data_IF_270565332191
#
_entry.id   IF_270565332191
#
_cell.length_a   1.000
_cell.length_b   1.000
_cell.length_c   1.000
_cell.angle_alpha   90.00
_cell.angle_beta   90.00
_cell.angle_gamma   90.00
#
_symmetry.space_group_name_H-M   'P 1'
#
loop_
_entity.id
_entity.type
_entity.pdbx_description
1 polymer ?
#
# COMPACT_ATOMS: atom_id res chain seq x y z
N UNK A 1 22.36 28.10 30.45
CA UNK A 1 22.08 28.34 29.55
C UNK A 1 21.48 27.01 28.56
N UNK A 2 20.22 27.43 28.99
CA UNK A 2 19.26 26.20 28.79
C UNK A 2 19.31 26.38 26.51
N UNK A 3 19.70 25.80 25.66
CA UNK A 3 19.73 25.34 24.40
C UNK A 3 18.77 24.93 24.15
N UNK A 4 17.81 25.82 23.89
CA UNK A 4 16.09 25.49 22.87
C UNK A 4 16.32 24.80 22.02
N UNK A 5 16.54 23.33 21.98
CA UNK A 5 16.32 22.47 21.62
C UNK A 5 15.09 22.61 20.52
N UNK A 6 14.91 23.80 19.48
CA UNK A 6 13.61 23.76 18.35
C UNK A 6 14.40 22.43 17.71
N UNK A 7 13.24 21.06 17.84
CA UNK A 7 13.17 20.58 16.96
C UNK A 7 13.31 20.92 15.50
N UNK A 8 14.50 21.65 14.56
CA UNK A 8 14.69 22.21 13.67
C UNK A 8 14.35 20.46 12.42
N UNK A 9 13.44 20.88 11.28
CA UNK A 9 12.74 19.99 10.31
C UNK A 9 14.15 20.18 9.46
N UNK A 10 14.20 19.02 8.43
CA UNK A 10 14.95 19.25 7.29
C UNK A 10 14.52 20.25 6.60
N UNK A 11 15.20 20.99 5.86
CA UNK A 11 15.22 22.58 5.56
C UNK A 11 15.18 22.27 3.79
N UNK A 12 14.11 22.77 3.24
CA UNK A 12 14.32 22.87 1.81
C UNK A 12 15.50 22.98 1.29
N UNK A 13 15.88 22.40 0.09
CA UNK A 13 16.76 22.14 -0.81
C UNK A 13 17.23 23.46 -1.58
N UNK A 14 18.19 24.00 -1.63
CA UNK A 14 19.16 25.09 -2.47
C UNK A 14 19.09 24.70 -3.65
N UNK A 15 18.25 25.47 -5.01
CA UNK A 15 18.76 25.14 -5.90
C UNK A 15 20.50 24.86 -6.51
N UNK A 16 21.29 26.01 -5.88
CA UNK A 16 22.62 25.63 -5.64
C UNK A 16 23.77 26.03 -5.02
N UNK A 17 24.79 25.31 -4.81
CA UNK A 17 25.55 25.56 -3.45
C UNK A 17 26.93 26.79 -3.97
N UNK A 18 26.67 27.16 -2.78
CA UNK A 18 27.96 28.20 -2.99
C UNK A 18 28.98 27.97 -2.35
N UNK A 19 29.16 26.57 -1.68
CA UNK A 19 30.78 26.34 -1.21
C UNK A 19 31.15 25.57 -1.79
N UNK A 20 32.55 25.89 -1.79
CA UNK A 20 33.86 25.81 -2.57
C UNK A 20 33.71 24.14 -2.70
N UNK A 21 33.71 23.64 -0.83
CA UNK A 21 33.97 22.30 -0.52
C UNK A 21 33.77 21.43 -1.21
N UNK A 22 34.29 20.25 -1.21
CA UNK A 22 33.49 19.23 -2.41
C UNK A 22 33.93 17.71 -1.19
N UNK A 23 33.33 16.95 -0.95
CA UNK A 23 33.22 15.59 -0.59
C UNK A 23 34.64 14.69 -0.76
N UNK A 24 35.25 14.19 0.01
CA UNK A 24 36.29 13.07 -0.33
C UNK A 24 36.22 12.08 -1.11
N UNK A 25 34.44 11.31 -0.91
CA UNK A 25 34.31 9.96 -1.53
C UNK A 25 34.54 10.60 -3.46
N UNK A 26 34.17 8.75 -3.79
CA UNK A 26 34.74 9.07 -5.14
C UNK A 26 33.34 9.61 -5.67
N UNK A 27 33.31 10.15 -6.90
CA UNK A 27 32.36 10.82 -7.49
C UNK A 27 31.50 9.44 -7.77
N UNK A 28 30.26 10.44 -8.26
CA UNK A 28 28.75 9.71 -8.65
C UNK A 28 28.89 9.23 -9.94
N UNK A 29 29.09 8.10 -10.23
CA UNK A 29 28.87 7.98 -12.22
C UNK A 29 27.39 8.26 -12.51
N UNK A 30 26.48 8.93 -13.19
CA UNK A 30 25.26 8.56 -13.64
C UNK A 30 24.89 7.81 -14.21
N UNK A 31 25.69 7.00 -14.81
CA UNK A 31 25.30 5.63 -15.72
C UNK A 31 25.37 4.42 -14.67
N UNK A 32 25.53 4.71 -13.58
CA UNK A 32 25.51 3.43 -12.71
C UNK A 32 24.04 3.61 -11.58
N UNK A 33 23.70 5.00 -11.64
CA UNK A 33 22.22 4.94 -11.41
C UNK A 33 21.41 4.55 -12.53
N UNK A 34 19.75 4.18 -11.98
CA UNK A 34 18.74 3.62 -13.07
C UNK A 34 18.31 5.02 -13.45
N UNK A 35 18.10 5.16 -14.74
CA UNK A 35 17.19 6.27 -15.35
C UNK A 35 16.40 7.26 -14.59
N UNK A 36 15.52 6.29 -13.71
CA UNK A 36 14.67 7.15 -13.46
C UNK A 36 14.66 7.77 -11.78
N UNK A 37 16.50 7.77 -11.54
CA UNK A 37 16.74 8.10 -10.48
C UNK A 37 17.61 9.51 -10.60
N UNK A 38 17.68 9.69 -11.27
CA UNK A 38 18.19 10.99 -12.02
C UNK A 38 17.53 11.90 -13.14
N UNK A 39 17.71 12.84 -13.07
CA UNK A 39 16.79 13.86 -14.19
C UNK A 39 18.36 14.93 -14.67
N UNK A 40 18.32 15.03 -16.23
CA UNK A 40 19.42 15.77 -16.97
C UNK A 40 18.58 17.07 -17.36
N UNK A 41 17.74 16.87 -17.53
CA UNK A 41 17.02 18.73 -17.74
C UNK A 41 17.81 19.90 -17.33
N UNK A 42 18.22 21.21 -18.06
CA UNK A 42 18.96 21.55 -17.82
C UNK A 42 18.80 22.91 -16.69
N UNK A 43 17.64 22.91 -16.86
CA UNK A 43 16.61 23.66 -15.25
C UNK A 43 16.08 22.65 -14.22
N UNK A 44 16.59 21.45 -13.84
CA UNK A 44 16.01 20.71 -13.26
C UNK A 44 17.11 19.34 -13.00
N UNK A 45 18.15 19.44 -12.92
CA UNK A 45 19.13 18.66 -13.18
C UNK A 45 19.37 17.94 -11.64
N UNK A 46 18.96 16.81 -11.41
CA UNK A 46 18.41 16.61 -10.31
C UNK A 46 18.82 14.94 -9.80
N UNK A 47 19.61 14.13 -9.05
CA UNK A 47 19.88 12.81 -8.47
C UNK A 47 19.06 12.34 -6.87
N UNK A 48 18.86 11.22 -7.24
CA UNK A 48 18.52 10.90 -5.90
C UNK A 48 20.30 10.29 -5.01
N UNK A 49 20.13 10.61 -4.06
CA UNK A 49 21.19 10.38 -3.15
C UNK A 49 21.06 8.60 -3.00
N UNK A 50 22.52 7.87 -3.25
CA UNK A 50 22.29 6.49 -2.94
C UNK A 50 22.86 6.63 -1.31
N UNK A 51 22.81 7.20 -0.83
CA UNK A 51 23.22 7.36 0.69
C UNK A 51 22.14 7.70 1.86
N UNK A 52 21.36 8.36 1.29
CA UNK A 52 19.96 8.77 1.58
C UNK A 52 18.81 9.13 1.37
N UNK A 53 18.90 8.58 0.13
CA UNK A 53 17.68 8.03 -1.22
C UNK A 53 16.83 9.21 -1.18
N UNK A 54 17.05 10.61 -1.40
CA UNK A 54 16.40 11.70 -1.34
C UNK A 54 16.89 12.35 -2.58
N UNK A 55 15.78 13.41 -3.19
CA UNK A 55 16.17 13.77 -4.46
C UNK A 55 16.94 15.33 -3.96
N UNK A 56 17.87 15.04 -4.75
CA UNK A 56 19.34 16.47 -5.00
C UNK A 56 19.56 16.77 -5.88
N UNK A 57 19.14 18.21 -6.13
CA UNK A 57 19.44 19.51 -7.07
C UNK A 57 21.30 18.80 -7.50
N UNK A 58 21.70 18.72 -8.62
CA UNK A 58 23.46 19.02 -9.23
C UNK A 58 23.67 20.61 -9.57
N UNK A 59 24.62 21.12 -9.00
CA UNK A 59 24.74 22.51 -8.99
C UNK A 59 25.98 22.38 -10.26
N UNK A 60 25.59 22.97 -10.73
CA UNK A 60 27.14 23.26 -12.10
C UNK A 60 26.84 22.17 -13.08
N UNK A 61 26.19 21.55 -13.55
CA UNK A 61 26.06 21.01 -14.51
C UNK A 61 26.79 20.47 -15.96
N UNK A 62 27.28 22.05 -16.55
CA UNK A 62 27.85 22.39 -17.49
C UNK A 62 29.51 22.48 -16.83
N UNK A 63 29.84 22.48 -15.78
CA UNK A 63 31.00 23.25 -15.27
C UNK A 63 31.84 21.43 -14.56
N UNK A 64 33.45 21.94 -14.67
CA UNK A 64 34.43 20.89 -14.60
C UNK A 64 34.44 20.03 -13.77
N UNK A 65 33.32 20.50 -12.34
CA UNK A 65 33.12 19.72 -11.63
C UNK A 65 31.68 20.18 -10.80
N UNK A 66 31.12 19.17 -11.48
CA UNK A 66 29.09 19.20 -10.65
C UNK A 66 29.62 18.44 -9.94
N UNK A 67 28.89 19.07 -8.95
CA UNK A 67 28.33 18.12 -6.94
C UNK A 67 27.04 18.36 -7.21
N UNK A 68 26.49 17.26 -5.86
CA UNK A 68 25.82 17.54 -5.18
C UNK A 68 25.48 18.23 -3.95
N UNK A 69 23.92 19.29 -4.37
CA UNK A 69 24.30 20.22 -3.09
C UNK A 69 23.99 19.79 -1.92
N UNK A 70 24.38 20.58 -0.96
CA UNK A 70 24.21 20.73 0.43
C UNK A 70 23.08 20.26 0.59
N UNK A 71 22.01 19.05 1.13
CA UNK A 71 20.76 18.01 1.39
C UNK A 71 20.93 17.68 2.99
N UNK A 72 19.79 17.78 3.61
CA UNK A 72 19.43 17.28 5.19
C UNK A 72 18.79 15.72 4.87
N UNK A 73 18.80 14.81 5.23
CA UNK A 73 18.14 13.16 5.03
C UNK A 73 16.72 13.70 5.11
N UNK A 74 15.45 12.79 4.66
CA UNK A 74 14.36 12.90 5.03
C UNK A 74 13.75 14.16 4.35
N UNK A 75 11.98 14.41 4.35
CA UNK A 75 11.90 15.09 4.01
C UNK A 75 11.67 16.35 4.77
N UNK A 76 11.47 17.51 3.86
CA UNK A 76 11.68 18.83 4.10
C UNK A 76 10.65 19.07 5.23
N UNK A 77 10.34 20.12 6.29
CA UNK A 77 9.66 19.90 7.01
C UNK A 77 8.69 18.96 8.26
N UNK A 78 8.85 18.33 7.51
CA UNK A 78 8.71 16.59 8.33
C UNK A 78 9.49 16.16 9.27
N UNK A 79 10.95 15.48 8.61
CA UNK A 79 12.18 14.73 9.53
C UNK A 79 12.64 15.83 9.77
N UNK A 80 13.79 15.31 10.70
CA UNK A 80 14.83 15.88 11.69
C UNK A 80 15.75 16.54 10.56
N UNK A 81 16.27 17.81 10.50
CA UNK A 81 17.09 18.31 9.67
C UNK A 81 18.35 17.68 10.20
N UNK A 82 19.08 16.46 10.01
CA UNK A 82 20.18 15.47 9.97
C UNK A 82 20.63 15.98 8.61
N UNK A 83 22.37 16.32 8.98
CA UNK A 83 22.82 16.36 7.43
C UNK A 83 23.27 14.70 7.09
N UNK A 84 23.26 14.99 5.84
CA UNK A 84 23.52 13.93 4.90
C UNK A 84 25.36 14.03 4.97
N UNK A 85 25.75 13.04 5.67
CA UNK A 85 27.21 13.61 5.90
C UNK A 85 28.57 13.10 4.71
N UNK A 86 27.66 12.00 4.12
CA UNK A 86 28.08 10.94 3.21
C UNK A 86 27.56 11.14 1.38
N UNK A 87 26.56 11.91 1.35
CA UNK A 87 26.08 12.35 0.22
C UNK A 87 25.93 13.92 -0.10
N UNK A 88 26.39 14.42 0.69
CA UNK A 88 26.61 16.38 0.99
C UNK A 88 27.75 16.63 -0.18
N UNK A 89 28.01 17.88 -0.54
CA UNK A 89 29.26 18.66 -1.93
C UNK A 89 29.82 17.03 -2.56
N UNK A 90 29.41 16.04 -2.94
CA UNK A 90 29.89 14.77 -3.63
C UNK A 90 29.88 15.02 -5.12
N UNK A 91 30.76 14.58 -5.66
CA UNK A 91 30.84 15.12 -7.00
C UNK A 91 30.39 14.33 -7.72
N UNK A 92 29.83 14.58 -9.22
CA UNK A 92 29.21 14.02 -9.73
C UNK A 92 30.11 14.05 -11.38
N UNK A 93 30.16 12.61 -11.89
CA UNK A 93 30.78 12.29 -13.25
C UNK A 93 29.44 12.65 -13.94
N UNK A 94 29.23 13.51 -14.90
CA UNK A 94 27.91 13.20 -16.20
C UNK A 94 28.68 12.33 -17.43
N UNK A 95 28.47 11.52 -17.32
CA UNK A 95 29.30 10.48 -18.55
C UNK A 95 28.01 9.90 -19.33
N UNK A 96 26.44 10.55 -19.27
CA UNK A 96 25.34 10.34 -19.74
C UNK A 96 24.87 11.46 -20.10
N UNK A 97 24.56 11.62 -21.75
CA UNK A 97 23.84 12.59 -22.65
C UNK A 97 22.94 13.19 -22.50
N UNK A 98 21.87 14.28 -22.24
CA UNK A 98 20.26 14.15 -21.93
C UNK A 98 19.30 13.49 -22.92
N UNK A 99 20.46 13.17 -23.93
CA UNK A 99 19.13 12.55 -25.57
C UNK A 99 19.22 10.83 -24.78
N UNK A 100 20.40 10.61 -24.59
CA UNK A 100 20.66 8.96 -24.17
C UNK A 100 20.23 8.72 -22.71
N UNK A 101 20.02 9.83 -21.71
CA UNK A 101 19.11 9.42 -21.16
C UNK A 101 17.35 9.55 -21.13
N UNK A 102 16.94 10.62 -22.18
CA UNK A 102 15.66 10.39 -22.13
C UNK A 102 15.22 9.13 -23.46
N UNK A 103 16.07 8.67 -23.80
CA UNK A 103 15.93 7.08 -24.39
C UNK A 103 15.57 6.02 -23.74
N UNK A 104 16.94 6.35 -22.80
CA UNK A 104 16.38 4.83 -21.72
C UNK A 104 15.43 5.21 -21.23
N UNK A 105 15.43 6.52 -21.03
CA UNK A 105 13.64 6.44 -19.86
C UNK A 105 12.43 6.40 -20.97
N UNK A 106 12.31 6.52 -21.98
CA UNK A 106 11.58 6.07 -22.93
C UNK A 106 11.31 4.54 -23.22
N UNK A 107 12.78 3.95 -23.44
CA UNK A 107 12.72 2.56 -23.61
C UNK A 107 12.14 1.75 -22.32
N UNK A 108 12.62 2.29 -21.14
CA UNK A 108 11.99 1.51 -19.94
C UNK A 108 10.40 1.98 -20.01
N UNK A 109 9.72 2.74 -20.48
CA UNK A 109 8.51 2.98 -20.42
C UNK A 109 7.80 1.92 -20.98
N UNK A 110 8.27 1.97 -22.17
CA UNK A 110 7.64 1.15 -23.89
C UNK A 110 7.71 -0.77 -23.16
N UNK A 111 9.09 -0.73 -22.68
CA UNK A 111 9.22 -2.28 -21.87
C UNK A 111 8.37 -2.49 -20.72
N UNK A 112 7.55 -1.47 -20.00
CA UNK A 112 6.47 -1.35 -18.91
C UNK A 112 4.83 -1.57 -19.62
N UNK A 113 4.78 -0.74 -20.36
CA UNK A 113 3.40 -0.51 -21.16
C UNK A 113 3.23 -1.79 -21.83
N UNK A 114 4.04 -2.71 -22.05
CA UNK A 114 3.79 -3.93 -22.67
C UNK A 114 3.42 -4.87 -21.38
N UNK A 115 2.90 -4.89 -20.43
CA UNK A 115 2.01 -5.22 -19.63
C UNK A 115 0.48 -5.49 -20.04
N UNK A 116 0.01 -6.76 -20.79
CA UNK A 116 -0.93 -6.96 -21.62
C UNK A 116 -2.15 -6.17 -20.71
N UNK A 117 -3.01 -5.49 -21.29
CA UNK A 117 -4.01 -5.01 -20.66
C UNK A 117 -4.67 -6.81 -20.65
N UNK A 118 -4.91 -6.89 -19.13
CA UNK A 118 -5.92 -8.10 -19.08
C UNK A 118 -7.23 -7.65 -19.18
N UNK A 119 -7.85 -8.26 -20.14
CA UNK A 119 -9.29 -8.05 -20.41
C UNK A 119 -9.98 -8.22 -19.00
N UNK A 120 -10.83 -6.90 -18.93
CA UNK A 120 -11.68 -6.60 -17.30
C UNK A 120 -12.59 -7.21 -17.93
N UNK A 121 -12.93 -9.02 -17.36
CA UNK A 121 -14.00 -9.60 -17.48
C UNK A 121 -15.38 -8.91 -16.23
N UNK A 122 -15.82 -8.27 -16.92
CA UNK A 122 -17.11 -7.66 -16.21
C UNK A 122 -18.10 -8.92 -15.38
N UNK A 123 -18.08 -8.27 -13.98
CA UNK A 123 -18.88 -9.68 -13.02
C UNK A 123 -20.03 -10.19 -13.47
N UNK A 124 -20.60 -11.08 -13.80
CA UNK A 124 -21.71 -11.49 -14.71
C UNK A 124 -23.09 -10.38 -13.28
N UNK A 125 -23.96 -10.01 -14.36
CA UNK A 125 -25.24 -9.51 -13.56
C UNK A 125 -25.43 -10.46 -12.48
N UNK A 126 -25.54 -11.30 -11.54
CA UNK A 126 -26.29 -11.57 -10.64
C UNK A 126 -27.80 -10.92 -11.03
N UNK A 127 -28.93 -11.72 -11.36
CA UNK A 127 -30.25 -11.76 -10.95
C UNK A 127 -30.66 -10.59 -9.51
N UNK A 128 -31.09 -9.54 -9.34
CA UNK A 128 -31.34 -8.84 -7.97
C UNK A 128 -31.99 -10.51 -7.22
N UNK A 129 -31.72 -10.41 -6.13
CA UNK A 129 -32.23 -11.46 -5.36
C UNK A 129 -33.81 -10.79 -5.08
N UNK A 130 -34.77 -11.69 -5.45
CA UNK A 130 -36.27 -11.18 -4.64
C UNK A 130 -36.48 -10.72 -3.38
N UNK A 131 -37.43 -9.55 -3.42
CA UNK A 131 -37.41 -9.07 -2.25
C UNK A 131 -37.81 -9.57 -0.91
N UNK A 132 -37.86 -9.67 0.25
CA UNK A 132 -38.01 -10.85 1.32
C UNK A 132 -39.60 -10.75 1.60
N UNK A 133 -39.94 -9.62 1.40
CA UNK A 133 -41.84 -9.59 0.74
C UNK A 133 -42.23 -10.50 -0.58
N UNK A 134 -41.38 -10.79 -1.29
CA UNK A 134 -41.50 -11.72 -2.87
C UNK A 134 -41.71 -12.82 -2.57
N UNK A 135 -40.32 -13.18 -1.90
CA UNK A 135 -39.73 -14.46 -0.94
C UNK A 135 -41.54 -15.24 0.10
N UNK A 136 -41.79 -13.98 1.00
CA UNK A 136 -42.89 -14.70 1.80
C UNK A 136 -44.37 -14.98 1.40
N UNK A 137 -44.61 -13.81 0.07
CA UNK A 137 -45.56 -14.15 -0.88
C UNK A 137 -45.92 -15.57 -1.58
N UNK A 138 -44.56 -16.07 -1.83
CA UNK A 138 -44.08 -17.16 -2.65
C UNK A 138 -44.54 -18.36 -1.61
N UNK A 139 -43.90 -18.35 -0.78
CA UNK A 139 -44.22 -19.11 0.68
C UNK A 139 -44.89 -19.04 1.06
N UNK A 140 -46.09 -18.58 1.09
CA UNK A 140 -47.56 -18.46 1.65
C UNK A 140 -47.77 -20.06 1.24
N UNK A 141 -48.14 -20.85 2.14
CA UNK A 141 -49.24 -21.99 1.36
C UNK A 141 -50.36 -21.59 1.35
N UNK A 142 -50.33 -21.91 0.91
CA UNK A 142 -52.40 -22.02 0.46
C UNK A 142 -52.80 -22.34 2.10
N UNK A 143 -53.28 -21.29 2.45
CA UNK A 143 -53.84 -21.69 3.89
C UNK A 143 -55.26 -22.60 3.82
N UNK A 144 -54.56 -23.74 4.58
CA UNK A 144 -56.13 -24.81 4.91
C UNK A 144 -55.04 -25.45 5.77
N UNK A 145 -54.95 -25.07 6.94
CA UNK A 145 -54.74 -26.62 8.22
C UNK A 145 -54.31 -27.75 7.63
N UNK A 146 -53.13 -28.33 8.57
CA UNK A 146 -53.28 -30.02 8.78
C UNK A 146 -54.47 -30.24 8.74
N UNK A 147 -54.98 -30.97 8.08
CA UNK A 147 -56.19 -32.04 8.34
C UNK A 147 -56.17 -32.71 9.98
N UNK A 148 -55.09 -32.45 10.90
CA UNK A 148 -55.03 -33.44 11.85
C UNK A 148 -54.91 -32.54 12.89
N UNK A 149 -55.97 -31.43 13.37
CA UNK A 149 -56.22 -30.12 14.02
C UNK A 149 -55.07 -30.25 15.36
N UNK A 150 -53.55 -30.20 15.14
CA UNK A 150 -52.09 -30.45 16.09
C UNK A 150 -51.79 -29.21 15.56
N UNK A 151 -51.51 -28.23 17.15
CA UNK A 151 -51.02 -26.41 16.74
C UNK A 151 -49.48 -26.85 16.24
N UNK A 152 -49.26 -26.16 15.63
CA UNK A 152 -48.07 -25.57 14.53
C UNK A 152 -47.08 -25.85 15.06
N UNK A 153 -46.66 -25.56 16.58
CA UNK A 153 -45.59 -25.34 17.30
C UNK A 153 -44.75 -27.07 17.44
N UNK A 154 -46.36 -27.95 17.80
CA UNK A 154 -45.60 -29.70 17.79
C UNK A 154 -45.50 -30.15 16.60
N UNK A 155 -45.70 -30.13 15.10
CA UNK A 155 -45.71 -30.30 14.35
C UNK A 155 -43.97 -29.61 13.76
N UNK A 156 -43.35 -28.90 13.77
CA UNK A 156 -41.96 -28.51 14.27
C UNK A 156 -41.04 -28.90 15.22
N UNK A 157 -41.89 -29.40 16.45
CA UNK A 157 -40.73 -30.36 17.21
C UNK A 157 -41.18 -31.52 16.66
N UNK A 158 -41.66 -32.08 16.10
CA UNK A 158 -41.51 -33.77 15.56
C UNK A 158 -40.89 -33.52 14.42
N UNK A 159 -40.94 -32.53 13.21
CA UNK A 159 -40.01 -32.18 12.41
C UNK A 159 -38.38 -31.97 12.76
N UNK A 160 -38.08 -31.23 13.50
CA UNK A 160 -37.18 -31.19 14.17
C UNK A 160 -36.63 -32.25 14.87
N UNK A 161 -37.35 -33.28 15.77
CA UNK A 161 -36.81 -34.01 15.87
C UNK A 161 -36.51 -35.37 15.03
N UNK A 162 -36.86 -35.45 13.96
CA UNK A 162 -36.72 -36.29 12.93
C UNK A 162 -35.19 -35.62 11.98
N UNK A 163 -34.91 -34.22 12.13
CA UNK A 163 -33.76 -33.81 11.31
C UNK A 163 -32.55 -33.68 12.15
N UNK A 164 -32.38 -34.44 13.67
CA UNK A 164 -31.81 -33.47 14.24
C UNK A 164 -30.57 -34.62 14.24
N UNK A 165 -30.59 -36.01 13.94
CA UNK A 165 -29.50 -36.60 14.03
C UNK A 165 -28.90 -36.69 12.93
N UNK A 166 -29.56 -36.35 11.35
CA UNK A 166 -29.03 -35.79 10.51
C UNK A 166 -27.75 -33.87 10.29
N UNK A 167 -28.88 -32.94 11.42
CA UNK A 167 -28.11 -32.31 11.48
C UNK A 167 -26.71 -32.70 12.22
N UNK A 168 -26.87 -33.86 13.38
CA UNK A 168 -25.42 -33.83 14.20
C UNK A 168 -24.57 -34.44 13.42
N UNK A 169 -25.06 -35.30 12.21
CA UNK A 169 -24.05 -36.20 11.38
C UNK A 169 -23.18 -35.13 10.60
N UNK A 170 -24.72 -34.31 9.72
CA UNK A 170 -23.59 -33.02 9.28
C UNK A 170 -22.70 -32.27 9.81
N UNK A 171 -22.92 -31.66 10.86
CA UNK A 171 -21.61 -31.02 12.34
C UNK A 171 -20.78 -31.44 12.84
N UNK A 172 -20.92 -33.11 12.66
CA UNK A 172 -19.38 -33.92 13.21
C UNK A 172 -18.44 -34.26 11.56
N UNK A 173 -19.46 -34.03 10.70
CA UNK A 173 -18.40 -34.16 9.27
C UNK A 173 -17.65 -32.85 9.14
N UNK A 174 -18.79 -31.79 9.54
CA UNK A 174 -17.92 -30.43 9.39
C UNK A 174 -16.59 -30.16 10.27
N UNK A 175 -16.87 -30.76 11.53
CA UNK A 175 -16.13 -31.05 12.61
C UNK A 175 -14.94 -31.55 12.17
N UNK A 176 -14.54 -32.56 11.21
CA UNK A 176 -13.81 -33.51 10.73
C UNK A 176 -12.91 -32.59 9.55
N UNK A 177 -11.71 -31.71 9.86
CA UNK A 177 -10.46 -31.39 9.26
C UNK A 177 -9.67 -32.44 8.56
N UNK A 178 -9.43 -32.19 7.35
CA UNK A 178 -8.72 -33.00 6.97
C UNK A 178 -6.79 -32.72 7.10
N UNK A 179 -5.92 -33.49 7.31
CA UNK A 179 -5.22 -33.46 7.75
C UNK A 179 -4.09 -32.36 6.74
N UNK A 180 -3.62 -31.33 7.54
CA UNK A 180 -3.14 -30.17 7.20
C UNK A 180 -3.92 -29.01 6.41
N UNK A 181 -5.14 -29.50 6.56
CA UNK A 181 -6.36 -28.12 6.58
C UNK A 181 -6.80 -27.40 7.74
N UNK A 182 -5.91 -27.75 8.87
CA UNK A 182 -5.80 -26.83 10.10
C UNK A 182 -6.25 -25.20 9.78
N UNK A 183 -7.08 -24.52 9.89
CA UNK A 183 -6.95 -22.76 9.17
C UNK A 183 -5.76 -22.37 9.96
N UNK A 184 -4.76 -21.53 9.50
CA UNK A 184 -3.88 -20.91 10.19
C UNK A 184 -4.45 -19.95 11.14
N UNK A 185 -4.49 -20.12 12.37
CA UNK A 185 -4.75 -19.70 13.54
C UNK A 185 -5.49 -18.24 13.30
N UNK A 186 -6.80 -18.09 13.47
CA UNK A 186 -7.67 -16.98 14.00
C UNK A 186 -7.15 -16.31 15.15
N UNK A 187 -6.33 -14.87 14.95
CA UNK A 187 -6.34 -14.15 16.23
C UNK A 187 -7.77 -14.36 17.33
N UNK A 188 -7.08 -14.67 18.25
CA UNK A 188 -8.23 -14.19 19.08
C UNK A 188 -9.04 -13.67 19.13
N UNK A 189 -9.98 -13.66 18.80
CA UNK A 189 -11.24 -12.92 19.22
C UNK A 189 -11.58 -12.23 20.22
N UNK A 190 -11.90 -10.80 20.74
CA UNK A 190 -12.64 -10.82 22.42
C UNK A 190 -13.40 -11.36 22.49
N UNK A 191 -13.96 -11.92 23.24
CA UNK A 191 -15.02 -12.73 24.23
C UNK A 191 -15.85 -11.70 25.09
N UNK A 192 -15.15 -10.58 25.67
CA UNK A 192 -15.78 -9.52 26.16
C UNK A 192 -16.01 -8.61 24.81
N UNK A 193 -17.33 -8.26 25.00
CA UNK A 193 -18.10 -7.20 24.02
C UNK A 193 -17.57 -5.85 25.27
N UNK A 194 -16.81 -4.99 24.65
CA UNK A 194 -16.32 -3.22 24.52
C UNK A 194 -17.69 -2.44 24.50
N UNK A 195 -17.91 -1.88 25.59
CA UNK A 195 -18.94 -1.32 25.76
C UNK A 195 -18.32 -0.02 25.19
N UNK A 196 -18.69 1.26 24.36
CA UNK A 196 -17.72 2.60 24.73
C UNK A 196 -18.76 3.52 25.78
N UNK A 197 -17.42 3.64 26.51
CA UNK A 197 -18.10 4.57 27.73
C UNK A 197 -18.64 5.78 26.59
N UNK A 198 -19.99 6.11 27.24
CA UNK A 198 -20.77 7.55 26.83
C UNK A 198 -19.85 8.30 27.83
N UNK A 199 -19.33 9.27 27.41
CA UNK A 199 -18.69 10.70 27.85
C UNK A 199 -20.11 11.09 28.52
N UNK A 200 -19.83 11.72 29.93
CA UNK A 200 -20.83 12.59 30.13
C UNK A 200 -20.67 13.88 30.40
N UNK A 201 -21.94 14.78 29.79
CA UNK A 201 -21.40 15.98 29.44
C UNK A 201 -20.82 16.73 31.17
#
# INVERSE_FOLDING_TARGET
>A
MSVSTLERTARPRRSRTRSRTVNARPALVLSALKPHQYDLRPACASLICPDCQTWVPITGLQTKQPKVVPHDTGRAGKDPAVRCRLGSNRLVTVDVTVRQWEERLTDGNSQTVHRRRTTVRRKPKVAVAPAISQIAAQQKPAADEPGDGRPLWLLRKEQWAATESAVRDADTRRAQLPAGAAPLGAPPVPRTTLHPERRTS
#
